data_IF_393937006211
#
_entry.id   IF_393937006211
#
_cell.length_a   1.000
_cell.length_b   1.000
_cell.length_c   1.000
_cell.angle_alpha   90.00
_cell.angle_beta   90.00
_cell.angle_gamma   90.00
#
_symmetry.space_group_name_H-M   'P 1'
#
loop_
_entity.id
_entity.type
_entity.pdbx_description
1 polymer ?
#
# COMPACT_ATOMS: atom_id res chain seq x y z
N UNK A 1 19.28 -14.35 -26.05
CA UNK A 1 18.30 -13.57 -24.80
C UNK A 1 19.05 -14.10 -23.63
N UNK A 2 19.04 -13.73 -22.31
CA UNK A 2 19.94 -13.80 -21.20
C UNK A 2 18.65 -14.11 -20.04
N UNK A 3 18.20 -14.86 -20.14
CA UNK A 3 17.32 -14.77 -18.41
C UNK A 3 18.24 -14.31 -17.58
N UNK A 4 18.30 -13.07 -16.81
CA UNK A 4 18.39 -12.97 -15.36
C UNK A 4 17.52 -13.78 -14.68
N UNK A 5 18.08 -15.03 -14.25
CA UNK A 5 17.79 -15.91 -13.28
C UNK A 5 17.96 -15.21 -11.74
N UNK A 6 16.83 -14.76 -11.74
CA UNK A 6 15.93 -14.29 -10.12
C UNK A 6 15.52 -15.30 -9.18
N UNK A 7 16.79 -15.89 -8.77
CA UNK A 7 16.37 -16.83 -7.98
C UNK A 7 15.54 -16.52 -6.52
N UNK A 8 14.82 -16.14 -5.89
CA UNK A 8 14.31 -16.29 -5.55
C UNK A 8 14.60 -17.30 -3.90
N UNK A 9 15.69 -16.95 -3.61
CA UNK A 9 16.08 -18.15 -2.02
C UNK A 9 16.02 -16.85 -0.87
N UNK A 10 15.36 -17.63 -0.33
CA UNK A 10 15.25 -17.12 1.42
C UNK A 10 16.23 -17.96 2.21
N UNK A 11 17.52 -16.61 2.34
CA UNK A 11 18.52 -17.21 3.74
C UNK A 11 18.08 -16.99 4.29
N UNK A 12 18.49 -17.66 5.27
CA UNK A 12 18.37 -17.34 6.40
C UNK A 12 19.38 -17.19 7.43
N UNK A 13 20.30 -16.35 7.81
CA UNK A 13 21.20 -15.72 9.06
C UNK A 13 20.74 -15.46 10.50
N UNK A 14 20.88 -16.24 11.30
CA UNK A 14 20.26 -15.86 12.60
C UNK A 14 19.07 -16.03 12.98
N UNK A 15 18.12 -16.95 11.94
CA UNK A 15 16.82 -16.59 12.13
C UNK A 15 16.55 -15.54 11.55
N UNK A 16 17.31 -14.75 10.45
CA UNK A 16 17.06 -13.38 9.86
C UNK A 16 16.27 -13.41 8.43
N UNK A 17 15.53 -13.16 7.80
CA UNK A 17 15.30 -13.32 6.28
C UNK A 17 16.22 -12.18 6.27
N UNK A 18 17.20 -12.56 5.20
CA UNK A 18 18.27 -11.92 4.42
C UNK A 18 18.16 -11.81 3.00
N UNK A 19 17.49 -10.58 2.32
CA UNK A 19 17.50 -10.37 0.78
C UNK A 19 18.85 -10.02 0.61
N UNK A 20 19.66 -10.81 -0.34
CA UNK A 20 21.27 -9.93 -0.69
C UNK A 20 20.54 -9.14 -1.52
N UNK A 21 19.93 -8.30 -1.79
CA UNK A 21 19.48 -7.10 -2.91
C UNK A 21 18.23 -6.49 -2.49
N UNK A 22 18.86 -5.08 -1.36
CA UNK A 22 17.66 -3.81 -1.51
C UNK A 22 17.99 -3.58 -2.89
N UNK A 23 16.87 -3.94 -3.45
CA UNK A 23 16.28 -2.67 -5.10
C UNK A 23 16.05 -1.66 -4.33
N UNK A 24 16.71 -0.29 -4.63
CA UNK A 24 16.45 0.82 -4.44
C UNK A 24 15.11 0.90 -5.36
N UNK A 25 13.80 0.89 -5.23
CA UNK A 25 13.03 1.82 -6.32
C UNK A 25 13.48 3.24 -6.57
N UNK A 26 14.62 2.86 -7.64
CA UNK A 26 14.61 4.06 -7.84
C UNK A 26 13.74 4.99 -8.76
N UNK A 27 13.11 6.09 -8.18
CA UNK A 27 11.99 6.76 -8.67
C UNK A 27 12.63 7.56 -9.77
N UNK A 28 12.17 7.20 -11.44
CA UNK A 28 12.89 7.79 -12.35
C UNK A 28 12.25 9.60 -12.09
N UNK A 29 11.83 9.78 -11.78
CA UNK A 29 12.44 11.09 -11.24
C UNK A 29 13.70 10.88 -11.34
N UNK A 30 14.54 11.26 -12.04
CA UNK A 30 15.37 12.13 -12.21
C UNK A 30 15.80 13.38 -11.53
N UNK A 31 16.15 13.60 -10.20
CA UNK A 31 16.28 14.52 -9.35
C UNK A 31 16.86 15.44 -10.58
N UNK A 32 15.68 16.32 -11.20
CA UNK A 32 16.28 17.37 -11.86
C UNK A 32 17.14 18.14 -11.27
N UNK A 33 18.75 17.93 -11.12
CA UNK A 33 19.49 18.43 -9.98
C UNK A 33 18.93 20.13 -10.61
N UNK A 34 18.32 21.17 -9.12
CA UNK A 34 18.21 22.32 -9.60
C UNK A 34 19.44 23.10 -9.39
N UNK A 35 19.76 23.36 -11.17
CA UNK A 35 20.68 24.12 -11.60
C UNK A 35 20.49 25.36 -11.45
N UNK A 36 21.23 26.46 -10.74
CA UNK A 36 21.21 27.92 -10.80
C UNK A 36 20.89 27.98 -12.44
N UNK A 37 19.89 29.40 -12.64
CA UNK A 37 19.39 29.57 -13.93
C UNK A 37 20.12 30.79 -14.46
N UNK A 38 21.16 31.54 -13.35
CA UNK A 38 21.47 32.84 -13.19
C UNK A 38 22.94 32.13 -14.48
N UNK A 39 23.72 33.60 -15.13
CA UNK A 39 24.86 32.72 -15.63
C UNK A 39 26.08 32.67 -14.39
N UNK A 40 26.88 31.63 -15.08
CA UNK A 40 27.84 31.65 -14.02
C UNK A 40 29.06 32.67 -13.70
N UNK A 41 29.25 32.55 -12.52
CA UNK A 41 30.23 34.13 -12.25
C UNK A 41 29.52 35.35 -11.98
N UNK A 42 28.30 35.18 -11.87
CA UNK A 42 27.42 36.20 -11.63
C UNK A 42 27.35 35.82 -10.10
N UNK A 43 27.11 37.36 -9.56
CA UNK A 43 26.61 37.10 -7.80
C UNK A 43 25.26 36.21 -7.52
N UNK A 44 24.12 36.68 -8.86
CA UNK A 44 23.07 36.15 -8.37
C UNK A 44 22.87 34.35 -8.99
N UNK A 45 24.55 33.70 -9.50
CA UNK A 45 24.43 32.20 -9.22
C UNK A 45 25.08 32.07 -8.51
N UNK A 46 26.07 32.91 -7.69
CA UNK A 46 26.50 32.63 -5.99
C UNK A 46 25.39 32.11 -5.24
N UNK A 47 24.20 33.11 -5.63
CA UNK A 47 23.24 33.41 -4.54
C UNK A 47 21.99 32.10 -4.64
N UNK A 48 21.50 32.14 -5.74
CA UNK A 48 21.43 31.21 -6.41
C UNK A 48 21.74 29.41 -5.93
N UNK A 49 22.84 29.28 -5.95
CA UNK A 49 23.96 28.16 -6.10
C UNK A 49 24.02 27.70 -4.30
N UNK A 50 23.54 28.80 -3.40
CA UNK A 50 23.56 28.80 -2.07
C UNK A 50 22.71 28.23 -1.45
N UNK A 51 21.06 28.90 -2.20
CA UNK A 51 19.42 28.47 -1.81
C UNK A 51 19.91 27.17 -2.37
N UNK A 52 20.22 26.66 -3.44
CA UNK A 52 19.36 25.12 -3.72
C UNK A 52 20.42 24.38 -2.72
N UNK A 53 21.75 24.27 -2.39
CA UNK A 53 22.31 23.39 -1.15
C UNK A 53 21.43 23.49 0.14
N UNK A 54 21.37 25.18 0.70
CA UNK A 54 20.89 25.07 1.99
C UNK A 54 19.42 24.46 2.13
N UNK A 55 18.31 24.31 0.57
CA UNK A 55 17.10 23.46 0.03
C UNK A 55 17.55 21.93 0.53
N UNK A 56 18.22 21.90 -0.51
CA UNK A 56 18.98 20.39 -0.27
C UNK A 56 19.49 19.66 1.55
N UNK A 57 20.12 20.27 1.93
CA UNK A 57 20.64 20.25 3.57
C UNK A 57 19.55 19.85 4.26
N UNK A 58 18.20 21.14 4.02
CA UNK A 58 17.34 20.92 4.86
C UNK A 58 16.29 19.77 4.49
N UNK A 59 16.54 19.35 3.25
CA UNK A 59 15.56 17.63 2.32
C UNK A 59 16.87 16.99 3.06
N UNK A 60 17.81 16.65 2.95
CA UNK A 60 18.82 15.83 4.08
C UNK A 60 18.57 15.77 5.23
N UNK A 61 18.28 16.80 5.81
CA UNK A 61 18.00 16.98 7.52
C UNK A 61 16.97 16.09 7.66
N UNK A 62 15.38 16.37 6.91
CA UNK A 62 14.11 15.93 7.19
C UNK A 62 14.39 14.62 6.87
N UNK A 63 15.17 13.78 5.84
CA UNK A 63 15.20 12.45 5.47
C UNK A 63 16.11 11.65 6.53
N UNK A 64 17.18 12.52 7.16
CA UNK A 64 17.73 11.80 7.97
C UNK A 64 17.06 12.20 9.74
N UNK A 65 16.12 12.89 9.52
CA UNK A 65 15.20 12.30 10.98
C UNK A 65 14.22 11.59 10.86
N UNK A 66 14.08 11.32 9.80
CA UNK A 66 13.37 10.14 9.87
C UNK A 66 14.17 8.74 10.12
N UNK A 67 13.84 8.32 11.26
CA UNK A 67 14.07 6.79 12.10
C UNK A 67 14.07 5.61 11.09
N UNK A 68 15.05 5.20 10.05
CA UNK A 68 14.87 3.86 9.10
C UNK A 68 14.80 3.41 9.98
N UNK A 69 13.56 2.60 10.85
CA UNK A 69 13.51 1.41 11.37
C UNK A 69 13.98 -0.15 10.16
N UNK A 70 14.77 -1.09 10.65
CA UNK A 70 14.99 -1.99 10.02
C UNK A 70 14.18 -2.96 10.02
N UNK A 71 13.02 -2.80 10.58
CA UNK A 71 12.35 -4.17 10.78
C UNK A 71 11.24 -3.23 10.50
N UNK A 72 10.23 -3.92 10.49
CA UNK A 72 8.42 -3.78 10.40
C UNK A 72 7.36 -4.29 11.48
N UNK A 73 7.50 -3.23 12.32
CA UNK A 73 6.50 -3.50 13.18
C UNK A 73 4.69 -3.53 12.65
N UNK A 74 4.26 -4.71 12.96
CA UNK A 74 2.89 -4.56 12.83
C UNK A 74 2.18 -4.34 13.87
N UNK A 75 2.52 -4.07 15.28
CA UNK A 75 1.22 -3.57 16.32
C UNK A 75 1.35 -4.74 16.46
N UNK A 76 1.24 -5.95 16.48
CA UNK A 76 0.65 -7.51 16.93
C UNK A 76 1.47 -8.98 16.58
N UNK A 77 1.37 -10.07 17.30
CA UNK A 77 2.22 -11.03 17.18
C UNK A 77 1.93 -11.62 15.65
N UNK A 78 3.22 -12.22 15.44
CA UNK A 78 3.38 -12.82 14.14
C UNK A 78 3.53 -14.59 15.09
N UNK A 79 3.13 -15.28 14.24
CA UNK A 79 2.10 -15.69 12.98
C UNK A 79 0.61 -15.20 13.67
N UNK A 80 0.10 -14.36 12.95
CA UNK A 80 -1.55 -14.31 12.95
C UNK A 80 -2.79 -15.21 13.40
N UNK A 81 -2.91 -14.93 15.05
CA UNK A 81 -3.77 -15.71 15.35
C UNK A 81 -5.39 -15.52 15.34
N UNK A 82 -5.33 -13.83 15.27
CA UNK A 82 -6.48 -13.57 14.94
C UNK A 82 -6.70 -12.58 14.15
N UNK A 83 -7.79 -11.37 13.75
CA UNK A 83 -7.48 -10.43 12.65
C UNK A 83 -6.95 -9.44 13.71
N UNK A 84 -6.15 -8.79 12.79
CA UNK A 84 -5.18 -7.73 13.26
C UNK A 84 -5.98 -6.59 13.63
N UNK A 85 -6.03 -5.92 14.53
CA UNK A 85 -6.55 -4.71 15.10
C UNK A 85 -7.12 -4.09 14.14
N UNK A 86 -6.43 -3.06 13.78
CA UNK A 86 -6.43 -2.41 12.28
C UNK A 86 -7.81 -2.62 11.47
N UNK A 87 -7.14 -4.07 11.06
CA UNK A 87 -8.58 -4.66 9.86
C UNK A 87 -9.78 -4.76 10.81
N UNK A 88 -9.66 -5.27 11.99
CA UNK A 88 -10.95 -5.49 12.57
C UNK A 88 -11.84 -4.23 13.44
N UNK A 89 -11.14 -2.99 13.09
CA UNK A 89 -11.66 -2.11 13.41
C UNK A 89 -12.59 -1.68 11.97
N UNK A 90 -11.98 -1.81 10.35
CA UNK A 90 -12.42 -1.78 9.44
C UNK A 90 -14.13 -2.41 9.43
N UNK A 91 -13.51 -3.62 9.98
CA UNK A 91 -14.76 -4.66 9.71
C UNK A 91 -16.48 -4.02 10.77
N UNK A 92 -15.65 -3.52 12.41
CA UNK A 92 -16.81 -3.11 13.01
C UNK A 92 -17.47 -2.10 12.93
N UNK A 93 -16.77 -0.71 12.10
CA UNK A 93 -17.12 0.39 11.96
C UNK A 93 -16.68 0.37 10.42
N UNK A 94 -17.33 0.17 9.28
CA UNK A 94 -17.43 -0.06 7.79
C UNK A 94 -18.36 1.22 7.77
N UNK A 95 -17.75 2.12 6.48
CA UNK A 95 -18.45 3.29 6.43
C UNK A 95 -19.73 3.17 5.83
N UNK A 96 -19.98 2.07 5.07
CA UNK A 96 -20.85 1.97 4.51
C UNK A 96 -22.33 1.75 5.57
N UNK A 97 -23.59 2.69 4.96
CA UNK A 97 -24.96 2.38 5.50
C UNK A 97 -25.57 1.41 4.82
N UNK A 98 -25.18 0.93 3.84
CA UNK A 98 -25.88 -0.29 2.82
C UNK A 98 -25.74 -1.75 3.23
N UNK A 99 -27.12 -2.40 4.04
CA UNK A 99 -27.14 -3.65 4.38
C UNK A 99 -26.14 -4.70 3.64
N UNK A 100 -26.25 -4.54 2.11
CA UNK A 100 -25.51 -5.42 1.72
C UNK A 100 -24.18 -5.34 1.44
N UNK A 101 -23.96 -4.30 1.69
CA UNK A 101 -22.21 -4.33 1.84
C UNK A 101 -21.68 -4.59 2.76
N UNK A 102 -22.59 -4.44 3.98
CA UNK A 102 -22.35 -4.89 5.11
C UNK A 102 -22.41 -6.22 5.49
N UNK A 103 -23.29 -6.86 5.04
CA UNK A 103 -22.99 -8.41 4.60
C UNK A 103 -22.16 -9.03 3.68
N UNK A 104 -22.09 -8.25 2.96
CA UNK A 104 -20.78 -9.22 2.08
C UNK A 104 -19.22 -8.25 3.00
N UNK A 105 -18.99 -7.54 4.18
CA UNK A 105 -17.99 -7.59 4.93
C UNK A 105 -18.40 -8.67 6.05
N UNK A 106 -19.26 -8.83 6.62
CA UNK A 106 -19.61 -9.63 7.44
C UNK A 106 -18.97 -11.24 6.50
N UNK A 107 -19.31 -11.89 5.12
CA UNK A 107 -19.03 -13.03 4.57
C UNK A 107 -16.85 -13.05 4.47
N UNK A 108 -16.41 -11.35 4.77
CA UNK A 108 -15.40 -11.52 4.03
C UNK A 108 -14.44 -11.93 5.43
N UNK A 109 -15.38 -11.39 6.87
CA UNK A 109 -14.52 -11.39 8.11
C UNK A 109 -14.64 -12.74 8.43
N UNK A 110 -16.12 -13.38 8.28
CA UNK A 110 -15.96 -14.68 8.80
C UNK A 110 -14.89 -15.66 7.75
N UNK A 111 -15.12 -15.35 6.75
CA UNK A 111 -14.09 -16.27 5.60
C UNK A 111 -12.45 -15.89 6.23
N UNK A 112 -12.33 -14.50 6.63
CA UNK A 112 -10.91 -14.51 7.27
C UNK A 112 -10.41 -15.19 8.53
N UNK A 113 -11.65 -14.85 9.69
CA UNK A 113 -11.11 -15.58 10.85
C UNK A 113 -10.86 -17.04 10.49
N UNK A 114 -12.09 -17.85 9.80
CA UNK A 114 -11.96 -18.86 8.82
C UNK A 114 -10.32 -19.70 8.51
N UNK A 115 -9.87 -18.65 7.55
CA UNK A 115 -8.28 -19.25 7.31
C UNK A 115 -7.39 -18.40 7.39
N UNK A 116 -7.20 -18.21 8.73
CA UNK A 116 -6.34 -16.84 8.93
C UNK A 116 -5.08 -17.60 9.09
N UNK A 117 -4.88 -19.09 9.82
CA UNK A 117 -3.53 -19.66 9.52
C UNK A 117 -3.23 -20.30 8.55
N UNK A 118 -3.73 -20.04 7.36
CA UNK A 118 -3.72 -20.32 5.92
C UNK A 118 -2.29 -18.89 5.51
N UNK A 119 -1.23 -19.68 4.71
CA UNK A 119 0.05 -19.47 4.66
C UNK A 119 -0.27 -17.79 3.26
N UNK A 120 -1.55 -17.57 3.01
CA UNK A 120 -1.86 -16.90 1.80
C UNK A 120 -2.71 -15.66 2.59
N UNK A 121 -3.35 -16.61 3.42
CA UNK A 121 -3.81 -15.27 4.79
C UNK A 121 -2.38 -14.63 5.31
N UNK A 122 -2.02 -15.01 5.93
CA UNK A 122 -1.21 -14.62 6.36
C UNK A 122 -0.03 -13.37 5.83
N UNK A 123 0.43 -13.55 4.67
CA UNK A 123 1.21 -12.86 3.61
C UNK A 123 0.22 -11.86 3.11
N UNK A 124 -1.08 -12.20 3.07
CA UNK A 124 -1.91 -10.66 3.01
C UNK A 124 -2.38 -10.05 4.09
N UNK A 125 -2.17 -10.37 5.22
CA UNK A 125 -2.22 -9.71 6.72
C UNK A 125 -0.70 -8.75 6.89
N UNK A 126 0.16 -9.65 6.33
CA UNK A 126 1.57 -8.76 6.68
C UNK A 126 1.47 -6.92 5.52
N UNK A 127 1.40 -7.57 3.96
CA UNK A 127 0.86 -6.86 3.22
C UNK A 127 -0.18 -5.74 3.53
N UNK A 128 -1.04 -5.98 3.85
CA UNK A 128 -2.10 -5.22 4.13
C UNK A 128 -1.33 -3.89 5.45
N UNK A 129 -1.32 -4.53 6.35
CA UNK A 129 -0.68 -3.61 7.40
C UNK A 129 0.53 -2.78 7.33
N UNK A 130 1.28 -3.43 6.21
CA UNK A 130 2.86 -2.82 5.87
C UNK A 130 2.05 -1.06 5.11
N UNK A 131 1.17 -1.86 4.16
CA UNK A 131 0.44 -0.92 3.16
C UNK A 131 0.13 0.44 3.75
N UNK A 132 -1.26 -0.12 4.79
CA UNK A 132 -1.79 0.83 5.83
C UNK A 132 -0.49 1.98 6.91
N UNK A 133 0.46 1.22 7.09
CA UNK A 133 1.24 1.66 7.94
C UNK A 133 2.19 2.86 7.45
N UNK A 134 2.52 2.34 5.89
CA UNK A 134 3.29 3.60 5.09
C UNK A 134 2.66 5.11 5.58
N UNK A 135 3.82 5.59 5.58
CA UNK A 135 3.09 7.37 4.94
C UNK A 135 2.98 7.82 3.66
N UNK A 136 3.09 6.97 3.03
CA UNK A 136 2.49 7.43 1.56
C UNK A 136 1.88 6.00 1.08
N UNK A 137 0.74 6.33 0.45
CA UNK A 137 -0.09 5.58 -0.07
C UNK A 137 0.20 5.42 -1.61
N UNK A 138 0.71 4.46 -2.22
CA UNK A 138 1.05 4.42 -3.54
C UNK A 138 -0.76 4.21 -4.79
N UNK A 139 -0.52 4.90 -5.40
CA UNK A 139 -1.50 4.99 -6.51
C UNK A 139 -1.31 4.98 -7.31
N UNK A 140 -1.74 3.97 -8.77
CA UNK A 140 -1.27 3.51 -10.14
C UNK A 140 -1.72 5.11 -10.55
N UNK A 141 -1.03 5.77 -11.62
CA UNK A 141 -1.29 6.69 -12.09
C UNK A 141 -2.34 6.02 -13.43
N UNK A 142 -3.54 6.89 -14.14
CA UNK A 142 -3.65 6.40 -15.35
C UNK A 142 -2.95 6.40 -16.10
N UNK A 143 -2.37 5.52 -17.34
CA UNK A 143 -1.44 5.82 -18.26
C UNK A 143 -2.30 6.52 -19.20
N UNK A 144 -1.47 7.69 -19.33
CA UNK A 144 -1.85 8.72 -20.97
C UNK A 144 -1.10 7.35 -22.17
N UNK A 145 -1.74 7.27 -22.97
CA UNK A 145 -2.03 6.25 -24.05
C UNK A 145 -0.34 6.06 -24.54
N UNK A 146 0.36 4.62 -24.15
CA UNK A 146 1.78 4.29 -24.72
C UNK A 146 2.49 3.93 -23.40
N UNK A 147 2.03 4.52 -22.47
CA UNK A 147 2.88 3.92 -21.23
C UNK A 147 3.02 3.12 -20.22
N UNK A 148 3.73 2.50 -19.49
CA UNK A 148 3.40 1.45 -18.65
C UNK A 148 3.17 1.90 -17.35
N UNK A 149 1.94 1.18 -16.59
CA UNK A 149 1.33 1.65 -15.36
C UNK A 149 2.59 1.86 -14.33
N UNK A 150 2.59 2.83 -13.66
CA UNK A 150 3.87 2.99 -12.69
C UNK A 150 3.15 3.43 -11.76
N UNK A 151 3.81 2.94 -10.54
CA UNK A 151 3.39 3.24 -8.71
C UNK A 151 3.69 4.71 -8.40
N UNK A 152 3.33 5.58 -8.16
CA UNK A 152 3.42 7.01 -7.80
C UNK A 152 2.97 7.39 -5.84
N UNK A 153 3.75 8.07 -5.12
CA UNK A 153 3.07 8.43 -3.75
C UNK A 153 2.13 9.47 -4.07
N UNK A 154 0.90 8.96 -3.60
CA UNK A 154 -0.35 10.67 -2.98
C UNK A 154 0.49 11.26 -2.40
N UNK A 155 0.01 12.84 -3.17
CA UNK A 155 0.79 13.80 -2.33
C UNK A 155 -0.04 13.59 -0.65
N UNK A 156 1.02 14.40 0.54
CA UNK A 156 0.52 14.19 1.86
C UNK A 156 -0.72 14.97 2.09
N UNK A 157 -1.17 15.92 1.01
CA UNK A 157 -2.28 17.02 1.23
C UNK A 157 -3.71 16.05 1.05
N UNK A 158 -3.34 15.16 0.53
CA UNK A 158 -4.51 13.83 -0.01
C UNK A 158 -4.28 12.87 1.41
N UNK A 159 -3.63 13.43 2.38
CA UNK A 159 -3.52 11.87 2.62
C UNK A 159 -4.09 11.82 4.13
N UNK A 160 -5.61 11.98 4.27
CA UNK A 160 -6.52 11.57 5.52
C UNK A 160 -7.10 10.87 5.29
N UNK A 161 -6.45 9.14 4.26
CA UNK A 161 -7.05 7.72 4.69
C UNK A 161 -7.27 7.07 5.88
N UNK A 162 -8.82 6.71 6.28
CA UNK A 162 -9.06 6.20 7.38
C UNK A 162 -8.49 4.39 7.02
N UNK A 163 -7.51 4.96 7.22
CA UNK A 163 -6.72 3.35 7.65
C UNK A 163 -7.36 2.30 7.77
N UNK A 164 -8.30 1.90 8.96
CA UNK A 164 -9.21 0.81 8.75
C UNK A 164 -10.03 0.44 7.50
N UNK A 165 -10.69 1.67 7.20
CA UNK A 165 -11.24 1.97 5.67
C UNK A 165 -10.70 1.00 4.64
N UNK A 166 -9.58 1.27 4.44
CA UNK A 166 -8.73 1.08 3.74
C UNK A 166 -8.16 -0.71 3.97
N UNK A 167 -8.31 -0.94 5.18
CA UNK A 167 -7.52 -2.09 5.59
C UNK A 167 -8.48 -3.27 5.34
N UNK A 168 -9.88 -2.66 5.48
CA UNK A 168 -11.27 -3.49 5.32
C UNK A 168 -11.45 -3.22 3.97
N UNK A 169 -11.15 -2.50 2.91
CA UNK A 169 -11.59 -2.71 1.28
C UNK A 169 -10.49 -3.99 0.75
N UNK A 170 -9.05 -3.26 1.64
CA UNK A 170 -7.94 -4.31 0.65
C UNK A 170 -8.10 -5.86 1.26
N UNK A 171 -8.03 -6.00 2.74
CA UNK A 171 -8.82 -7.44 3.16
C UNK A 171 -9.71 -8.44 2.33
N UNK A 172 -10.95 -7.61 2.19
CA UNK A 172 -12.23 -7.78 1.22
C UNK A 172 -11.72 -8.09 -0.24
N UNK A 173 -10.61 -7.14 -1.12
CA UNK A 173 -10.67 -7.41 -2.25
C UNK A 173 -9.73 -8.51 -2.30
N UNK A 174 -8.32 -8.66 -1.53
CA UNK A 174 -7.62 -9.99 -1.55
C UNK A 174 -8.23 -11.31 -1.35
N UNK A 175 -9.06 -11.37 -0.49
CA UNK A 175 -9.81 -12.45 0.07
C UNK A 175 -10.80 -13.02 -1.39
N UNK A 176 -10.92 -11.36 -2.34
CA UNK A 176 -11.93 -12.34 -3.43
C UNK A 176 -10.56 -12.97 -4.55
N UNK A 177 -9.60 -12.92 -4.53
CA UNK A 177 -8.70 -13.52 -4.72
C UNK A 177 -8.34 -14.98 -4.44
N UNK A 178 -7.75 -15.16 -2.82
CA UNK A 178 -7.33 -16.47 -2.29
C UNK A 178 -8.59 -17.16 -2.34
N UNK A 179 -9.90 -16.96 -2.07
CA UNK A 179 -11.17 -17.89 -1.48
C UNK A 179 -12.07 -17.56 -2.15
N UNK A 180 -12.36 -17.18 -4.02
CA UNK A 180 -13.40 -16.76 -4.44
C UNK A 180 -14.81 -17.40 -4.26
N UNK A 181 -14.62 -18.86 -3.87
CA UNK A 181 -16.10 -19.48 -3.67
C UNK A 181 -16.54 -19.23 -2.35
N UNK A 182 -16.27 -18.85 -1.28
CA UNK A 182 -17.17 -18.12 -0.25
C UNK A 182 -17.53 -16.83 -0.76
N UNK A 183 -17.78 -16.20 -1.17
CA UNK A 183 -18.47 -14.91 -1.67
C UNK A 183 -19.78 -15.48 -2.77
N UNK A 184 -20.66 -14.38 -3.05
CA UNK A 184 -21.46 -14.63 -4.14
C UNK A 184 -20.92 -14.24 -5.58
N UNK A 185 -21.67 -15.47 -6.39
CA UNK A 185 -20.86 -15.09 -7.84
C UNK A 185 -22.15 -14.64 -8.82
N UNK A 186 -23.27 -14.95 -8.79
CA UNK A 186 -24.46 -14.45 -8.96
C UNK A 186 -25.52 -13.22 -8.79
N UNK A 187 -25.88 -12.33 -9.32
CA UNK A 187 -26.97 -11.78 -9.73
C UNK A 187 -28.54 -12.38 -9.23
N UNK A 188 -28.95 -13.71 -8.69
CA UNK A 188 -29.61 -14.10 -8.67
C UNK A 188 -30.83 -13.84 -7.31
N UNK A 189 -32.19 -12.92 -7.66
CA UNK A 189 -33.12 -12.46 -6.50
C UNK A 189 -33.08 -12.63 -4.76
N UNK A 190 -33.34 -11.74 -4.43
CA UNK A 190 -32.14 -10.51 -3.88
C UNK A 190 -31.10 -10.94 -3.18
N UNK A 191 -29.71 -11.34 -2.88
CA UNK A 191 -28.98 -11.79 -2.10
C UNK A 191 -28.66 -10.88 -1.25
N UNK A 192 -28.35 -11.78 0.07
CA UNK A 192 -28.11 -11.09 1.53
C UNK A 192 -27.47 -10.36 1.47
N UNK A 193 -26.23 -10.67 0.87
CA UNK A 193 -24.90 -9.51 -0.27
C UNK A 193 -24.77 -9.27 -1.05
N UNK A 194 -23.96 -8.40 -1.73
CA UNK A 194 -23.79 -8.12 -2.79
C UNK A 194 -22.79 -9.34 -3.78
N UNK A 195 -23.14 -9.25 -5.13
CA UNK A 195 -21.85 -10.12 -5.47
C UNK A 195 -20.39 -9.64 -6.01
N UNK A 196 -19.46 -10.17 -6.13
CA UNK A 196 -17.83 -9.67 -6.09
C UNK A 196 -18.57 -8.41 -7.43
N UNK A 197 -18.93 -8.86 -8.64
CA UNK A 197 -19.28 -7.62 -9.61
C UNK A 197 -19.52 -6.11 -8.81
N UNK A 198 -20.75 -7.07 -8.57
CA UNK A 198 -21.68 -5.48 -7.53
C UNK A 198 -20.95 -4.99 -6.69
N UNK A 199 -20.53 -5.35 -5.32
CA UNK A 199 -19.14 -4.62 -4.41
C UNK A 199 -18.35 -4.05 -5.33
N UNK A 200 -17.30 -4.70 -6.40
CA UNK A 200 -16.43 -4.17 -6.81
C UNK A 200 -16.65 -2.73 -7.40
N UNK A 201 -17.70 -2.37 -7.75
CA UNK A 201 -18.79 -1.00 -8.68
C UNK A 201 -18.84 0.10 -7.48
N UNK A 202 -19.19 -0.78 -6.16
CA UNK A 202 -19.52 0.05 -4.88
C UNK A 202 -18.12 0.43 -4.39
N UNK A 203 -17.41 -0.22 -3.81
CA UNK A 203 -16.09 0.10 -3.33
C UNK A 203 -15.22 0.95 -4.10
N UNK A 204 -15.43 0.75 -5.19
CA UNK A 204 -14.47 2.04 -6.43
C UNK A 204 -15.07 3.75 -5.96
N UNK A 205 -16.21 3.71 -5.45
CA UNK A 205 -16.60 4.93 -4.93
C UNK A 205 -16.18 6.12 -4.17
N UNK A 206 -15.87 4.56 -2.88
CA UNK A 206 -15.36 4.58 -1.45
C UNK A 206 -14.21 5.19 -1.15
N UNK A 207 -13.29 4.75 -2.17
CA UNK A 207 -11.60 5.46 -1.99
C UNK A 207 -11.15 7.10 -3.07
N UNK A 208 -12.22 7.50 -3.52
CA UNK A 208 -12.31 8.89 -3.92
C UNK A 208 -12.60 10.20 -2.79
N UNK A 209 -12.99 9.46 -2.07
CA UNK A 209 -13.76 10.93 -0.84
C UNK A 209 -12.78 11.06 0.43
#
# INVERSE_FOLDING_TARGET
MKTLGIEWVLGSANGRIVSTAIVELQDDSSVAQRIPSARIGTIQHVVEAAQIRHDLTLQTQAAAKHKVFSFIDFGCKYPFEQIPPLIQEGFDNPSSTDDQINAHYEIARLTLSAKIADKSCQLMLMLILTICSSTETPQVLPTRSGEVPHFSALPASASHKNEAQLALVMATRMLWFLFPDYFPTSDQPPPAAYSIREMTKKIAWLGDS
#
